data_IF_455276052873
#
_entry.id   IF_455276052873
#
_cell.length_a   1.000
_cell.length_b   1.000
_cell.length_c   1.000
_cell.angle_alpha   90.00
_cell.angle_beta   90.00
_cell.angle_gamma   90.00
#
_symmetry.space_group_name_H-M   'P 1'
#
loop_
_entity.id
_entity.type
_entity.pdbx_description
1 polymer ?
#
# COMPACT_ATOMS: atom_id res chain seq x y z
N UNK A 1 -6.55 19.02 -15.65
CA UNK A 1 -7.01 17.89 -14.23
C UNK A 1 -7.34 18.74 -13.12
N UNK A 2 -8.72 18.93 -13.00
CA UNK A 2 -8.77 19.23 -11.39
C UNK A 2 -8.11 19.71 -10.14
N UNK A 3 -7.41 20.65 -9.71
CA UNK A 3 -6.59 20.50 -8.46
C UNK A 3 -7.46 19.86 -7.55
N UNK A 4 -9.28 20.13 -7.35
CA UNK A 4 -9.69 20.02 -6.54
C UNK A 4 -10.16 18.54 -6.45
N UNK A 5 -9.82 17.75 -7.52
CA UNK A 5 -9.73 16.10 -7.58
C UNK A 5 -8.52 15.69 -6.98
N UNK A 6 -7.67 16.18 -7.52
CA UNK A 6 -6.32 15.77 -6.77
C UNK A 6 -6.44 15.55 -5.51
N UNK A 7 -6.81 16.96 -4.81
CA UNK A 7 -6.67 16.96 -3.49
C UNK A 7 -7.54 16.39 -3.02
N UNK A 8 -8.85 16.02 -3.67
CA UNK A 8 -10.10 15.04 -3.15
C UNK A 8 -9.36 13.75 -2.69
N UNK A 9 -8.51 13.33 -3.98
CA UNK A 9 -8.48 11.88 -3.95
C UNK A 9 -7.50 11.57 -2.80
N UNK A 10 -6.59 12.37 -2.96
CA UNK A 10 -5.30 12.55 -1.97
C UNK A 10 -6.08 11.99 -0.75
N UNK A 11 -6.84 13.07 0.10
CA UNK A 11 -7.55 13.16 1.33
C UNK A 11 -8.41 11.81 1.58
N UNK A 12 -8.96 11.60 0.41
CA UNK A 12 -9.83 10.10 0.27
C UNK A 12 -8.88 8.74 0.34
N UNK A 13 -7.56 8.71 -0.08
CA UNK A 13 -7.01 7.89 0.01
C UNK A 13 -6.11 7.64 1.09
N UNK A 14 -5.90 8.70 1.87
CA UNK A 14 -5.02 8.46 3.40
C UNK A 14 -6.29 8.72 4.61
N UNK A 15 -7.48 9.14 4.19
CA UNK A 15 -8.68 8.50 5.20
C UNK A 15 -9.00 7.17 5.49
N UNK A 16 -8.93 6.08 4.02
CA UNK A 16 -9.18 4.88 3.98
C UNK A 16 -8.01 4.45 4.71
N UNK A 17 -6.24 4.91 4.55
CA UNK A 17 -5.68 4.51 4.67
C UNK A 17 -5.67 4.18 6.31
N UNK A 18 -5.96 5.54 7.11
CA UNK A 18 -6.43 5.38 8.21
C UNK A 18 -6.90 4.60 9.02
N UNK A 19 -8.28 4.65 8.43
CA UNK A 19 -9.49 3.73 8.68
C UNK A 19 -8.91 2.54 8.54
N UNK A 20 -8.24 1.65 7.93
CA UNK A 20 -7.90 0.39 7.73
C UNK A 20 -6.84 0.22 9.28
N UNK A 21 -6.26 0.95 9.16
CA UNK A 21 -5.04 0.69 10.13
C UNK A 21 -5.75 1.01 11.60
N UNK A 22 -7.10 1.61 11.88
CA UNK A 22 -7.34 1.75 13.22
C UNK A 22 -8.36 0.74 13.23
N UNK A 23 -9.05 0.25 12.34
CA UNK A 23 -10.20 -1.21 12.52
C UNK A 23 -8.62 -2.40 12.76
N UNK A 24 -7.77 -2.26 11.93
CA UNK A 24 -6.78 -3.60 12.17
C UNK A 24 -6.29 -3.54 13.43
N UNK A 25 -5.60 -2.45 14.43
CA UNK A 25 -4.97 -2.24 15.72
C UNK A 25 -6.00 -2.66 16.34
N UNK A 26 -7.07 -2.46 16.61
CA UNK A 26 -7.72 -2.38 17.77
C UNK A 26 -7.67 -4.10 18.51
N UNK A 27 -7.22 -4.69 17.63
CA UNK A 27 -6.79 -6.16 18.40
C UNK A 27 -5.19 -6.58 17.95
N UNK A 28 -4.36 -6.01 18.12
CA UNK A 28 -3.20 -5.99 18.09
C UNK A 28 -2.69 -6.66 19.08
N UNK A 29 -1.97 -8.03 18.93
CA UNK A 29 -1.30 -8.43 19.89
C UNK A 29 0.27 -9.18 18.71
N UNK A 30 1.15 -10.04 19.62
CA UNK A 30 2.33 -9.82 18.90
C UNK A 30 2.55 -11.12 18.22
N UNK A 31 1.32 -12.60 18.13
CA UNK A 31 0.89 -13.40 17.32
C UNK A 31 0.12 -12.63 15.96
N UNK A 32 -0.41 -11.72 16.14
CA UNK A 32 -1.02 -10.81 14.85
C UNK A 32 -0.13 -10.13 14.05
N UNK A 33 0.70 -9.53 14.82
CA UNK A 33 1.71 -8.58 14.27
C UNK A 33 2.78 -9.31 13.39
N UNK A 34 3.12 -10.47 14.12
CA UNK A 34 4.48 -11.51 13.06
C UNK A 34 4.27 -12.22 12.19
N UNK A 35 3.16 -13.18 12.89
CA UNK A 35 2.37 -13.86 11.89
C UNK A 35 1.35 -13.91 11.67
N UNK A 36 0.11 -12.80 11.55
CA UNK A 36 -1.09 -12.58 11.26
C UNK A 36 -1.69 -13.74 11.92
N UNK A 37 -1.65 -14.32 13.04
CA UNK A 37 -2.90 -15.17 13.40
C UNK A 37 -2.48 -16.43 13.02
N UNK A 38 -1.64 -17.01 12.33
CA UNK A 38 -1.62 -18.02 10.90
C UNK A 38 -3.36 -17.65 10.03
N UNK A 39 -3.70 -17.04 9.84
CA UNK A 39 -5.27 -16.95 9.32
C UNK A 39 -5.13 -15.73 8.22
N UNK A 40 -3.84 -15.71 7.56
CA UNK A 40 -3.76 -14.91 6.24
C UNK A 40 -4.17 -15.45 5.12
N UNK A 41 -5.31 -15.42 4.43
CA UNK A 41 -5.11 -16.38 3.11
C UNK A 41 -4.14 -16.07 2.42
N UNK A 42 -3.90 -17.18 1.48
CA UNK A 42 -2.74 -17.06 0.77
C UNK A 42 -3.06 -15.79 -0.67
N UNK A 43 -3.83 -15.49 -1.00
CA UNK A 43 -4.06 -14.30 -1.73
C UNK A 43 -3.03 -12.69 -1.80
N UNK A 44 -3.96 -12.71 0.11
CA UNK A 44 -3.38 -11.43 0.93
C UNK A 44 -2.07 -11.96 0.61
N UNK A 45 -1.67 -12.62 1.62
CA UNK A 45 -0.18 -13.22 1.35
C UNK A 45 0.43 -12.13 0.14
N UNK A 46 0.12 -13.31 -1.14
CA UNK A 46 0.65 -12.96 -2.63
C UNK A 46 0.88 -11.44 -2.72
N UNK A 47 -0.44 -10.71 -2.72
CA UNK A 47 -0.21 -9.29 -2.80
C UNK A 47 0.92 -8.69 -2.16
N UNK A 48 0.28 -8.89 -0.70
CA UNK A 48 1.74 -8.28 -0.08
C UNK A 48 2.99 -8.42 -0.28
N UNK A 49 3.20 -9.75 -0.56
CA UNK A 49 4.75 -10.07 -0.91
C UNK A 49 5.29 -9.72 -2.72
N UNK A 50 4.71 -9.85 -2.97
CA UNK A 50 4.58 -8.65 -4.25
C UNK A 50 4.70 -7.23 -4.60
N UNK A 51 4.08 -6.33 -3.50
CA UNK A 51 4.46 -5.37 -3.23
C UNK A 51 5.22 -4.54 -2.42
N UNK A 52 5.67 -5.29 -0.89
CA UNK A 52 6.50 -5.20 -0.37
C UNK A 52 7.44 -4.20 -1.00
N UNK A 53 8.23 -4.90 -1.96
CA UNK A 53 9.55 -4.21 -2.80
C UNK A 53 9.14 -2.64 -3.99
N UNK A 54 8.09 -2.74 -4.12
CA UNK A 54 7.49 -1.65 -4.56
C UNK A 54 7.71 -0.51 -4.16
N UNK A 55 8.30 0.46 -4.74
CA UNK A 55 8.25 2.20 -3.64
C UNK A 55 7.72 3.26 -5.10
N UNK A 56 7.77 4.13 -4.37
CA UNK A 56 7.57 5.72 -5.31
C UNK A 56 9.06 5.96 -6.11
N UNK A 57 10.13 4.97 -5.87
CA UNK A 57 10.83 4.57 -6.44
C UNK A 57 11.19 4.17 -7.84
N UNK A 58 10.13 3.04 -7.40
CA UNK A 58 9.75 2.13 -8.96
C UNK A 58 8.99 3.13 -9.70
N UNK A 59 8.03 3.60 -9.61
CA UNK A 59 6.85 4.32 -10.45
C UNK A 59 7.52 5.28 -11.08
N UNK A 60 8.43 6.34 -10.45
CA UNK A 60 9.37 7.14 -11.19
C UNK A 60 10.37 6.83 -12.01
N UNK A 61 11.07 6.10 -11.42
CA UNK A 61 12.46 5.42 -11.99
C UNK A 61 12.38 4.55 -13.58
N UNK A 62 11.82 3.44 -13.33
CA UNK A 62 11.25 2.90 -14.27
C UNK A 62 11.06 2.98 -15.92
N UNK A 63 9.81 4.08 -15.53
CA UNK A 63 9.70 4.95 -16.67
C UNK A 63 10.23 5.99 -17.23
N UNK A 64 11.18 6.28 -16.17
CA UNK A 64 12.94 7.30 -16.47
C UNK A 64 13.32 6.73 -17.21
N UNK A 65 14.13 5.65 -17.12
CA UNK A 65 15.02 4.50 -17.26
C UNK A 65 14.48 4.17 -19.15
N UNK A 66 13.31 3.69 -19.38
CA UNK A 66 13.31 3.60 -20.35
C UNK A 66 12.55 4.82 -21.76
N UNK A 67 12.85 5.79 -20.90
CA UNK A 67 12.63 7.19 -21.62
C UNK A 67 14.14 7.45 -22.19
N UNK A 68 15.00 7.03 -21.15
CA UNK A 68 16.22 7.14 -21.47
C UNK A 68 17.07 6.32 -22.28
N UNK A 69 16.31 4.93 -22.41
CA UNK A 69 16.95 4.44 -23.62
C UNK A 69 16.74 4.01 -24.49
N UNK A 70 15.16 4.22 -25.06
CA UNK A 70 14.75 4.78 -26.26
C UNK A 70 14.97 6.12 -27.09
#
# INVERSE_FOLDING_TARGET
MSPTIIIATITAYFVLLFLVSYISGRKADNAGFFVGNRKSPWYIVAIATIGAPISGVTFVSVPGMVQEKG
#
